data_IF_429554840631
#
_entry.id   IF_429554840631
#
_cell.length_a   1.000
_cell.length_b   1.000
_cell.length_c   1.000
_cell.angle_alpha   90.00
_cell.angle_beta   90.00
_cell.angle_gamma   90.00
#
_symmetry.space_group_name_H-M   'P 1'
#
loop_
_entity.id
_entity.type
_entity.pdbx_description
1 polymer ?
#
# COMPACT_ATOMS: atom_id res chain seq x y z
N UNK A 1 -5.97 -10.48 -9.44
CA UNK A 1 -5.47 -8.82 -8.95
C UNK A 1 -5.17 -7.90 -10.13
N UNK A 2 -5.87 -6.51 -10.75
CA UNK A 2 -5.09 -6.08 -11.93
C UNK A 2 -4.90 -4.54 -10.64
N UNK A 3 -4.17 -3.77 -11.18
CA UNK A 3 -3.51 -2.47 -11.03
C UNK A 3 -3.69 -1.68 -12.40
N UNK A 4 -3.75 -0.18 -11.36
CA UNK A 4 -3.92 1.17 -12.42
C UNK A 4 -3.25 1.88 -11.23
N UNK A 5 -2.98 3.21 -11.91
CA UNK A 5 -1.45 3.87 -11.31
C UNK A 5 -0.15 3.96 -11.72
N UNK A 6 0.82 4.95 -10.88
CA UNK A 6 2.07 4.22 -11.15
C UNK A 6 2.74 3.95 -12.75
N UNK A 7 1.57 4.90 -13.55
CA UNK A 7 1.83 5.07 -15.07
C UNK A 7 2.28 4.04 -15.77
N UNK A 8 0.81 2.98 -15.69
CA UNK A 8 0.76 1.91 -15.91
C UNK A 8 0.00 2.52 -17.66
N UNK A 9 0.85 2.08 -18.82
CA UNK A 9 0.63 2.72 -20.50
C UNK A 9 -0.90 2.37 -20.63
N UNK A 10 -1.36 1.39 -20.41
CA UNK A 10 -2.47 0.58 -20.77
C UNK A 10 -3.64 0.19 -19.59
N UNK A 11 -4.28 1.18 -19.00
CA UNK A 11 -4.79 1.09 -17.96
C UNK A 11 -6.18 -0.06 -17.90
N UNK A 12 -6.57 -0.26 -19.65
CA UNK A 12 -7.88 -1.00 -19.91
C UNK A 12 -7.69 -2.41 -19.85
N UNK A 13 -6.24 -3.22 -19.78
CA UNK A 13 -6.04 -4.63 -19.61
C UNK A 13 -6.64 -4.87 -18.14
N UNK A 14 -6.85 -3.92 -17.34
CA UNK A 14 -7.41 -4.42 -15.76
C UNK A 14 -8.55 -4.90 -16.44
N UNK A 15 -9.66 -4.21 -17.43
CA UNK A 15 -11.10 -4.43 -17.27
C UNK A 15 -10.88 -5.93 -18.12
N UNK A 16 -10.06 -5.64 -19.15
CA UNK A 16 -10.05 -6.68 -19.77
C UNK A 16 -9.75 -8.46 -19.49
N UNK A 17 -8.88 -8.19 -18.55
CA UNK A 17 -8.57 -9.11 -17.78
C UNK A 17 -9.51 -9.44 -16.47
N UNK A 18 -10.09 -8.21 -16.09
CA UNK A 18 -11.35 -8.54 -15.30
C UNK A 18 -12.16 -9.24 -15.60
N UNK A 19 -13.16 -8.86 -16.63
CA UNK A 19 -13.82 -9.68 -17.55
C UNK A 19 -13.63 -11.01 -17.71
N UNK A 20 -12.98 -11.31 -18.09
CA UNK A 20 -12.19 -12.52 -18.92
C UNK A 20 -12.38 -13.56 -17.58
N UNK A 21 -11.80 -13.32 -16.46
CA UNK A 21 -11.75 -13.89 -14.78
C UNK A 21 -12.64 -14.06 -14.61
N UNK A 22 -13.86 -13.07 -14.44
CA UNK A 22 -15.46 -13.31 -14.31
C UNK A 22 -16.16 -14.54 -15.41
N UNK A 23 -15.61 -14.14 -16.76
CA UNK A 23 -15.96 -15.79 -17.46
C UNK A 23 -15.90 -16.77 -16.95
N UNK A 24 -14.81 -16.76 -16.47
CA UNK A 24 -14.14 -17.82 -16.37
C UNK A 24 -14.66 -18.61 -14.80
N UNK A 25 -15.47 -17.56 -14.20
CA UNK A 25 -15.91 -18.05 -12.68
C UNK A 25 -15.14 -17.78 -12.08
N UNK A 26 -13.92 -16.99 -12.18
CA UNK A 26 -13.11 -16.55 -10.81
C UNK A 26 -13.81 -15.42 -10.37
N UNK A 27 -12.99 -14.51 -8.96
CA UNK A 27 -13.20 -13.27 -8.90
C UNK A 27 -11.92 -12.36 -9.17
N UNK A 28 -12.02 -11.43 -9.78
CA UNK A 28 -11.17 -10.10 -9.87
C UNK A 28 -11.24 -9.18 -8.85
N UNK A 29 -10.24 -8.30 -8.76
CA UNK A 29 -9.82 -7.42 -8.01
C UNK A 29 -9.48 -6.26 -8.83
N UNK A 30 -9.47 -5.06 -8.22
CA UNK A 30 -8.33 -3.43 -8.58
C UNK A 30 -7.75 -2.81 -7.56
N UNK A 31 -6.13 -2.75 -7.82
CA UNK A 31 -5.52 -2.14 -6.78
C UNK A 31 -5.00 -0.99 -7.33
N UNK A 32 -4.66 0.08 -6.84
CA UNK A 32 -4.18 1.37 -6.55
C UNK A 32 -2.47 1.09 -6.62
N UNK A 33 -1.93 1.15 -7.68
CA UNK A 33 0.44 1.15 -7.50
C UNK A 33 0.62 2.86 -6.76
N UNK A 34 1.32 2.66 -6.31
CA UNK A 34 2.33 4.01 -6.74
C UNK A 34 2.95 4.28 -7.78
N UNK A 35 4.01 5.27 -7.76
CA UNK A 35 5.15 5.16 -9.00
C UNK A 35 6.27 4.99 -8.35
N UNK A 36 7.59 4.70 -9.41
CA UNK A 36 8.54 4.01 -8.70
C UNK A 36 9.54 4.78 -7.44
N UNK A 37 8.79 6.20 -6.86
CA UNK A 37 9.17 7.13 -6.25
C UNK A 37 8.41 6.63 -4.98
N UNK A 38 8.02 5.94 -4.84
CA UNK A 38 6.78 5.31 -3.85
C UNK A 38 5.32 6.33 -3.91
N UNK A 39 5.56 7.39 -4.07
CA UNK A 39 4.30 8.54 -4.27
C UNK A 39 3.06 7.72 -5.30
N UNK A 40 2.35 8.71 -4.45
CA UNK A 40 0.56 8.18 -4.98
C UNK A 40 0.44 9.35 -5.90
N UNK A 41 0.61 9.25 -7.39
CA UNK A 41 -0.26 10.53 -8.08
C UNK A 41 -1.50 10.29 -8.13
N UNK A 42 -2.14 11.44 -8.65
CA UNK A 42 -4.17 11.33 -8.67
C UNK A 42 -3.73 10.16 -9.70
N UNK A 43 -4.89 9.71 -9.95
CA UNK A 43 -5.53 8.85 -11.10
C UNK A 43 -5.86 9.93 -12.19
N UNK A 44 -4.96 9.79 -13.27
CA UNK A 44 -5.26 10.49 -14.77
C UNK A 44 -6.92 9.68 -14.82
N UNK A 45 -7.79 10.77 -15.62
CA UNK A 45 -9.17 10.64 -15.77
C UNK A 45 -9.62 9.02 -16.69
N UNK A 46 -8.51 8.67 -17.19
CA UNK A 46 -9.06 7.10 -17.86
C UNK A 46 -8.87 6.35 -16.82
N UNK A 47 -7.63 6.03 -16.57
CA UNK A 47 -7.36 5.39 -14.84
C UNK A 47 -8.66 5.28 -13.87
N UNK A 48 -9.45 6.18 -13.78
CA UNK A 48 -10.22 6.72 -12.84
C UNK A 48 -11.42 6.08 -13.06
N UNK A 49 -11.77 5.93 -14.42
CA UNK A 49 -12.66 5.22 -15.31
C UNK A 49 -12.85 3.39 -15.18
N UNK A 50 -11.20 3.04 -15.29
CA UNK A 50 -10.86 1.82 -15.36
C UNK A 50 -11.31 1.53 -13.62
N UNK A 51 -10.42 2.11 -12.88
CA UNK A 51 -10.79 1.82 -11.27
C UNK A 51 -12.40 1.63 -11.14
N UNK A 52 -13.15 2.64 -11.27
CA UNK A 52 -14.29 2.75 -11.23
C UNK A 52 -15.47 1.50 -11.97
N UNK A 53 -15.16 0.92 -13.37
CA UNK A 53 -15.79 0.39 -13.80
C UNK A 53 -15.23 -1.11 -13.10
N UNK A 54 -13.49 -1.25 -12.70
CA UNK A 54 -13.78 -2.89 -12.21
C UNK A 54 -14.22 -2.79 -10.71
N UNK A 55 -14.08 -1.98 -9.78
CA UNK A 55 -14.96 -1.97 -8.58
C UNK A 55 -16.61 -2.34 -8.87
N UNK A 56 -17.05 -1.79 -9.74
CA UNK A 56 -18.19 -2.57 -10.08
C UNK A 56 -18.43 -3.83 -10.13
N UNK A 57 -17.30 -4.40 -10.80
CA UNK A 57 -17.16 -5.87 -11.20
C UNK A 57 -16.58 -6.58 -10.14
N UNK A 58 -16.52 -6.21 -8.68
CA UNK A 58 -15.77 -7.05 -7.80
C UNK A 58 -17.01 -7.42 -6.69
N UNK A 59 -16.97 -8.70 -6.80
CA UNK A 59 -18.15 -9.73 -5.99
C UNK A 59 -17.84 -9.07 -4.54
N UNK A 60 -19.14 -9.22 -3.87
CA UNK A 60 -19.44 -8.15 -2.73
C UNK A 60 -19.06 -9.30 -1.28
N UNK A 61 -18.27 -10.38 -1.94
CA UNK A 61 -17.80 -11.22 -0.76
C UNK A 61 -16.16 -10.76 -0.06
N UNK A 62 -15.35 -10.01 -1.41
CA UNK A 62 -14.31 -9.55 -0.25
C UNK A 62 -14.17 -8.24 0.28
N UNK A 63 -13.75 -8.22 1.47
CA UNK A 63 -13.78 -7.28 2.81
C UNK A 63 -13.90 -6.18 2.15
N UNK A 64 -15.32 -5.29 2.76
CA UNK A 64 -15.42 -4.04 2.50
C UNK A 64 -15.07 -2.77 2.74
N UNK A 65 -13.44 -2.79 3.06
CA UNK A 65 -12.80 -1.92 3.58
C UNK A 65 -11.76 -1.60 2.80
N UNK A 66 -12.63 -0.61 1.59
CA UNK A 66 -11.75 -0.16 0.33
C UNK A 66 -12.25 1.26 0.33
N UNK A 67 -13.02 1.96 1.38
CA UNK A 67 -13.25 3.30 1.46
C UNK A 67 -12.04 3.91 1.42
N UNK A 68 -10.84 4.49 1.52
CA UNK A 68 -9.39 4.48 1.64
C UNK A 68 -8.84 4.70 0.17
N UNK A 69 -9.42 3.68 -0.58
CA UNK A 69 -8.52 3.39 -1.88
C UNK A 69 -9.72 4.73 -3.14
N UNK A 70 -11.12 5.00 -2.64
CA UNK A 70 -11.56 6.25 -2.90
C UNK A 70 -10.85 7.38 -2.74
N UNK A 71 -10.14 7.63 -1.61
CA UNK A 71 -9.69 8.70 -1.51
C UNK A 71 -8.16 8.96 -2.50
N UNK A 72 -7.42 7.85 -2.38
CA UNK A 72 -6.40 7.86 -2.95
C UNK A 72 -6.36 7.76 -4.27
N UNK A 73 -7.58 7.10 -4.93
CA UNK A 73 -8.29 7.66 -6.77
C UNK A 73 -8.22 8.86 -6.83
N UNK A 74 -8.55 9.80 -5.80
CA UNK A 74 -9.11 11.02 -6.01
C UNK A 74 -7.69 12.18 -5.91
N UNK A 75 -6.67 11.10 -5.00
CA UNK A 75 -5.46 11.81 -4.74
C UNK A 75 -5.52 12.78 -3.27
N UNK A 76 -6.77 12.21 -2.37
CA UNK A 76 -6.75 12.80 -1.16
C UNK A 76 -6.08 12.03 0.10
N UNK A 77 -5.64 12.93 1.00
CA UNK A 77 -5.63 11.99 1.81
C UNK A 77 -6.09 11.26 2.83
N UNK A 78 -5.97 9.98 3.55
CA UNK A 78 -6.88 9.03 4.62
C UNK A 78 -6.00 9.45 5.92
N UNK A 79 -6.73 9.66 6.90
CA UNK A 79 -6.41 9.30 8.02
C UNK A 79 -6.75 8.09 8.62
N UNK A 80 -5.67 7.25 9.39
CA UNK A 80 -5.73 5.88 9.56
C UNK A 80 -4.57 5.96 10.61
N UNK A 81 -3.83 4.63 10.70
CA UNK A 81 -2.75 3.97 11.26
C UNK A 81 -1.70 3.16 10.56
N UNK A 82 -0.84 3.43 9.91
CA UNK A 82 -0.41 2.60 9.57
C UNK A 82 0.73 1.59 10.51
N UNK A 83 1.10 1.70 11.52
CA UNK A 83 1.72 1.17 12.39
C UNK A 83 3.36 0.67 11.65
N UNK A 84 3.62 1.33 10.93
CA UNK A 84 4.95 0.97 9.86
C UNK A 84 5.85 -0.70 10.46
N UNK A 85 5.46 -1.52 10.16
CA UNK A 85 5.52 -3.02 10.11
C UNK A 85 5.64 -3.17 11.33
N UNK A 86 5.08 -2.93 12.31
CA UNK A 86 4.73 -3.62 13.76
C UNK A 86 3.73 -5.14 13.75
N UNK A 87 3.23 -4.97 12.56
CA UNK A 87 1.71 -5.98 12.32
C UNK A 87 2.23 -7.38 11.42
N UNK A 88 3.91 -7.03 11.02
CA UNK A 88 3.57 -7.84 9.85
C UNK A 88 5.45 -7.39 9.24
N UNK A 89 6.74 -8.38 9.74
CA UNK A 89 7.84 -7.75 9.25
C UNK A 89 7.65 -7.94 7.89
N UNK A 90 8.67 -6.77 7.24
CA UNK A 90 9.09 -6.94 6.18
C UNK A 90 10.57 -7.03 6.00
N UNK A 91 10.85 -8.33 5.40
CA UNK A 91 12.70 -8.31 5.28
C UNK A 91 13.21 -8.70 4.35
N UNK A 92 14.27 -8.20 3.82
CA UNK A 92 14.59 -8.62 2.12
C UNK A 92 15.65 -9.45 2.13
N UNK A 93 16.23 -9.65 1.32
CA UNK A 93 17.04 -10.65 0.72
C UNK A 93 18.34 -10.78 0.96
N UNK A 94 18.83 -9.57 2.38
CA UNK A 94 19.91 -9.11 2.66
C UNK A 94 19.78 -9.71 4.40
N UNK A 95 18.22 -9.97 4.71
CA UNK A 95 18.20 -10.08 6.23
C UNK A 95 17.78 -8.55 7.12
N UNK A 96 17.28 -8.09 6.30
CA UNK A 96 17.39 -6.83 6.93
C UNK A 96 15.71 -6.46 7.15
N UNK A 97 15.39 -6.13 7.92
CA UNK A 97 14.23 -5.44 8.34
C UNK A 97 13.49 -4.33 8.05
N UNK A 98 12.58 -3.58 7.40
CA UNK A 98 12.05 -2.49 6.44
C UNK A 98 10.70 -2.23 6.98
N UNK A 99 10.17 -1.02 7.11
CA UNK A 99 9.27 -0.47 7.52
C UNK A 99 7.93 -1.07 6.50
N UNK A 100 8.13 -1.31 5.33
CA UNK A 100 6.96 -1.74 4.72
C UNK A 100 7.85 -2.21 3.06
N UNK A 101 7.33 -2.82 2.38
CA UNK A 101 7.24 -3.40 1.01
C UNK A 101 7.69 -2.07 0.07
N UNK A 102 7.16 -0.59 0.63
CA UNK A 102 7.19 0.25 -0.25
C UNK A 102 8.13 1.56 0.35
N UNK A 103 8.54 1.12 1.66
CA UNK A 103 9.40 2.13 2.10
C UNK A 103 10.98 0.74 2.93
N UNK A 104 11.66 0.67 1.73
CA UNK A 104 12.76 0.04 1.80
C UNK A 104 13.76 0.38 2.55
N UNK A 105 14.97 0.00 3.12
CA UNK A 105 16.02 0.85 3.59
C UNK A 105 15.85 1.69 5.02
N UNK A 106 14.93 1.62 5.40
CA UNK A 106 14.38 2.15 7.33
C UNK A 106 14.15 1.33 8.18
N UNK A 107 14.01 0.82 8.85
CA UNK A 107 15.17 0.91 9.85
C UNK A 107 16.62 0.02 9.30
N UNK A 108 16.25 -1.02 8.23
CA UNK A 108 17.23 -1.50 8.58
C UNK A 108 17.93 -2.34 9.18
N UNK A 109 17.74 -2.96 10.21
CA UNK A 109 17.95 -3.71 11.12
C UNK A 109 18.22 -4.97 10.84
N UNK A 110 19.20 -5.66 10.85
CA UNK A 110 19.35 -6.77 11.01
C UNK A 110 18.16 -8.08 11.44
N UNK A 111 17.43 -9.06 11.21
CA UNK A 111 16.69 -9.68 11.85
C UNK A 111 16.92 -10.27 12.99
N UNK A 112 18.20 -11.25 13.06
CA UNK A 112 18.64 -11.74 14.04
C UNK A 112 19.08 -10.25 15.02
N UNK A 113 19.09 -8.92 14.86
CA UNK A 113 18.80 -7.89 15.96
C UNK A 113 17.53 -7.29 16.14
N UNK A 114 16.92 -7.47 15.57
CA UNK A 114 15.07 -6.94 15.93
C UNK A 114 14.53 -6.87 16.76
N UNK A 115 14.19 -6.39 17.88
CA UNK A 115 13.95 -6.95 19.31
C UNK A 115 12.48 -6.45 19.22
N UNK A 116 11.67 -6.59 20.05
CA UNK A 116 10.05 -6.45 20.85
C UNK A 116 10.04 -4.97 20.76
N UNK A 117 11.16 -4.26 21.19
CA UNK A 117 11.73 -2.69 21.25
C UNK A 117 11.19 -1.85 20.10
N UNK A 118 11.72 -2.90 18.99
CA UNK A 118 11.79 -2.04 18.10
C UNK A 118 10.06 -2.44 17.22
N UNK A 119 9.80 -3.31 17.14
CA UNK A 119 8.22 -3.66 17.37
C UNK A 119 7.46 -2.21 17.91
N UNK A 120 7.71 -2.03 18.83
CA UNK A 120 7.21 -1.40 19.82
C UNK A 120 7.20 0.07 19.34
N UNK A 121 8.22 0.49 19.15
CA UNK A 121 8.98 1.73 18.68
C UNK A 121 7.69 1.94 17.10
N UNK A 122 7.81 1.01 16.14
CA UNK A 122 7.10 1.16 14.98
C UNK A 122 5.87 1.20 15.06
N UNK A 123 5.41 0.71 16.08
CA UNK A 123 3.72 0.69 16.48
C UNK A 123 3.30 1.96 16.57
N UNK A 124 3.85 3.01 17.06
CA UNK A 124 3.10 4.38 17.48
C UNK A 124 3.81 5.12 16.36
N UNK A 125 4.76 4.54 15.57
CA UNK A 125 5.40 5.69 13.94
C UNK A 125 3.94 5.78 13.51
N UNK A 126 4.28 7.01 13.10
CA UNK A 126 3.40 7.74 11.53
C UNK A 126 4.47 7.92 10.99
N UNK A 127 4.25 7.13 9.39
CA UNK A 127 5.42 7.34 8.55
C UNK A 127 4.83 8.38 7.60
N UNK A 128 5.31 9.24 7.18
CA UNK A 128 5.30 10.29 6.17
C UNK A 128 4.53 9.89 4.95
N UNK A 129 4.70 8.99 4.71
CA UNK A 129 3.92 8.28 3.38
C UNK A 129 2.23 8.03 3.90
N UNK A 130 1.53 7.67 5.30
CA UNK A 130 0.61 7.08 5.56
C UNK A 130 -0.72 7.63 4.92
N UNK A 131 -0.55 9.35 4.82
CA UNK A 131 -1.72 9.82 4.19
C UNK A 131 -2.18 9.42 2.93
N UNK A 132 -1.33 8.97 2.05
CA UNK A 132 -1.45 8.61 0.50
C UNK A 132 -1.19 7.16 0.64
N UNK A 133 -1.24 6.19 1.00
CA UNK A 133 -0.85 4.86 1.01
C UNK A 133 -1.81 3.95 0.25
N UNK A 134 -1.02 3.18 -0.52
CA UNK A 134 -1.95 2.55 -1.12
C UNK A 134 -1.85 1.05 -1.22
N UNK A 135 -1.10 1.00 0.02
CA UNK A 135 -1.20 -0.97 0.26
C UNK A 135 -2.31 -1.49 1.10
N UNK A 136 -3.27 -1.84 0.64
CA UNK A 136 -4.56 -2.34 1.07
C UNK A 136 -4.24 -2.90 2.53
N UNK A 137 -3.52 -3.98 2.11
CA UNK A 137 -3.38 -5.24 3.16
C UNK A 137 -3.08 -4.50 4.72
N UNK A 138 -2.12 -3.43 4.70
CA UNK A 138 -1.97 -2.73 5.82
C UNK A 138 -2.88 -1.95 6.29
N UNK A 139 -3.90 -1.33 5.64
CA UNK A 139 -4.87 -0.46 5.93
C UNK A 139 -6.31 -1.14 6.94
N UNK A 140 -6.15 -2.99 6.01
CA UNK A 140 -7.46 -3.63 6.51
C UNK A 140 -7.23 -3.86 7.79
N UNK A 141 -5.68 -4.03 8.01
CA UNK A 141 -5.38 -4.94 8.99
C UNK A 141 -5.26 -3.65 10.06
N UNK A 142 -5.09 -2.30 9.85
CA UNK A 142 -4.85 -1.27 11.01
C UNK A 142 -6.30 -1.01 11.53
N UNK A 143 -7.10 -1.67 10.97
CA UNK A 143 -8.90 -1.47 11.63
C UNK A 143 -9.25 -1.94 12.92
N UNK A 144 -8.68 -3.20 13.15
CA UNK A 144 -8.13 -3.72 13.83
C UNK A 144 -7.96 -3.41 15.60
N UNK A 145 -6.75 -2.33 15.29
CA UNK A 145 -5.98 -2.15 16.13
C UNK A 145 -6.27 -0.17 15.77
N UNK A 146 -6.58 -0.06 15.39
CA UNK A 146 -6.71 1.76 14.85
C UNK A 146 -6.89 2.67 16.24
N UNK A 147 -8.05 2.11 17.36
CA UNK A 147 -8.26 2.39 18.59
C UNK A 147 -7.25 2.26 19.51
N UNK A 148 -6.59 1.31 19.50
CA UNK A 148 -5.36 1.05 20.77
C UNK A 148 -4.54 1.96 21.09
N UNK A 149 -3.73 2.61 20.28
CA UNK A 149 -2.72 4.03 20.49
C UNK A 149 -2.52 4.72 19.37
N UNK A 150 -2.47 6.19 20.04
CA UNK A 150 -2.09 6.97 18.96
C UNK A 150 -0.86 6.96 17.99
N UNK A 151 -0.61 7.65 17.04
CA UNK A 151 1.06 7.52 16.78
C UNK A 151 1.12 9.05 16.74
N UNK A 152 2.84 8.88 16.55
CA UNK A 152 3.51 10.59 16.00
C UNK A 152 4.68 10.04 14.86
N UNK A 153 4.85 11.28 14.14
CA UNK A 153 5.32 11.31 12.92
C UNK A 153 7.07 10.65 13.34
N UNK A 154 7.07 9.97 12.04
CA UNK A 154 8.69 9.36 12.26
C UNK A 154 9.36 10.49 12.46
N UNK A 155 10.65 9.54 12.86
CA UNK A 155 12.05 10.86 12.97
C UNK A 155 12.49 11.24 11.42
N UNK A 156 12.87 12.24 10.83
CA UNK A 156 13.01 12.63 9.61
C UNK A 156 14.06 11.81 9.35
N UNK A 157 13.86 10.67 8.94
CA UNK A 157 14.61 10.07 8.20
C UNK A 157 15.16 10.62 6.78
N UNK A 158 16.23 10.81 6.97
CA UNK A 158 17.42 11.59 6.08
C UNK A 158 16.77 10.66 4.84
N UNK A 159 15.67 11.27 3.87
CA UNK A 159 15.58 10.94 2.55
C UNK A 159 16.28 10.98 1.59
N UNK A 160 17.57 10.29 1.65
CA UNK A 160 17.86 10.10 0.18
C UNK A 160 17.30 9.10 -0.68
N UNK A 161 16.93 10.12 -1.51
CA UNK A 161 16.26 8.99 -2.71
C UNK A 161 17.21 7.66 -3.20
N UNK A 162 16.91 6.79 -2.58
CA UNK A 162 18.00 5.55 -2.66
C UNK A 162 17.08 5.08 -3.60
N UNK A 163 17.06 5.42 -4.97
CA UNK A 163 16.23 5.05 -6.04
C UNK A 163 16.39 3.43 -5.32
N UNK A 164 14.41 2.95 -6.14
CA UNK A 164 14.05 1.47 -5.94
C UNK A 164 14.97 1.13 -6.69
N UNK A 165 15.74 -0.75 -5.66
CA UNK A 165 16.74 -1.22 -7.06
C UNK A 165 15.82 -2.10 -7.93
N UNK A 166 16.08 -1.97 -9.29
CA UNK A 166 14.93 -2.14 -10.27
C UNK A 166 15.56 -3.89 -10.31
N UNK A 167 14.26 -4.90 -9.54
CA UNK A 167 14.56 -6.21 -9.85
C UNK A 167 14.99 -6.03 -11.28
N UNK A 168 15.85 -6.58 -11.91
CA UNK A 168 16.02 -6.84 -13.46
C UNK A 168 15.13 -8.21 -13.79
#
# INVERSE_FOLDING_TARGET
>A
NSVVGGGVRNPQDALTIGKRALELGFSSTIGIIHDGGGQLQPLGEEERRVYHEMKALEKRSFTRINSFQDNIAQGRPNQWRCRAGARYLYICEDGLVHYCSQQRGYPGIPLEKYTVADIRREYITEKSCAPHCTVSCVHQVSIFDSWRAPQFPAPEAASEPQGLVHIQ
#
